data_IF_788177400413
#
_entry.id   IF_788177400413
#
_cell.length_a   1.000
_cell.length_b   1.000
_cell.length_c   1.000
_cell.angle_alpha   90.00
_cell.angle_beta   90.00
_cell.angle_gamma   90.00
#
_symmetry.space_group_name_H-M   'P 1'
#
loop_
_entity.id
_entity.type
_entity.pdbx_description
1 polymer ?
#
# COMPACT_ATOMS: atom_id res chain seq x y z
N UNK A 1 -35.96 -2.32 16.20
CA UNK A 1 -36.23 -1.16 15.01
C UNK A 1 -35.46 -2.43 13.30
N UNK A 2 -35.99 -3.52 12.75
CA UNK A 2 -35.46 -3.86 11.92
C UNK A 2 -34.71 -3.04 11.22
N UNK A 3 -33.91 -2.72 10.59
CA UNK A 3 -33.56 -2.56 9.15
C UNK A 3 -34.11 -3.30 8.09
N UNK A 4 -34.86 -2.74 7.25
CA UNK A 4 -35.03 -3.71 5.92
C UNK A 4 -34.04 -4.18 5.42
N UNK A 5 -34.16 -5.35 4.54
CA UNK A 5 -33.08 -6.32 3.94
C UNK A 5 -32.76 -4.98 2.74
N UNK A 6 -33.65 -4.16 2.32
CA UNK A 6 -32.90 -3.34 1.20
C UNK A 6 -31.60 -1.77 2.17
N UNK A 7 -32.11 -1.98 3.48
CA UNK A 7 -31.43 -1.57 4.01
C UNK A 7 -29.74 -1.66 4.43
N UNK A 8 -29.98 -3.29 4.90
CA UNK A 8 -28.38 -4.23 4.70
C UNK A 8 -28.07 -4.11 3.46
N UNK A 9 -28.37 -3.91 2.37
CA UNK A 9 -27.72 -4.48 1.40
C UNK A 9 -27.49 -3.23 0.37
N UNK A 10 -27.84 -2.28 0.92
CA UNK A 10 -27.03 -0.85 0.73
C UNK A 10 -26.21 -0.50 1.43
N UNK A 11 -26.21 -0.26 2.76
CA UNK A 11 -25.10 -0.61 3.65
C UNK A 11 -23.35 -1.39 3.23
N UNK A 12 -24.09 -3.06 2.90
CA UNK A 12 -22.73 -3.74 2.29
C UNK A 12 -22.38 -3.38 0.64
N UNK A 13 -23.38 -2.74 0.17
CA UNK A 13 -22.62 -2.27 -0.82
C UNK A 13 -21.72 -0.95 -0.99
N UNK A 14 -22.42 -0.15 -0.09
CA UNK A 14 -21.35 1.17 0.36
C UNK A 14 -19.90 0.66 1.16
N UNK A 15 -20.13 -0.22 1.56
CA UNK A 15 -18.78 -0.59 2.53
C UNK A 15 -17.83 -1.29 1.25
N UNK A 16 -18.39 -1.88 0.74
CA UNK A 16 -17.33 -2.81 -0.48
C UNK A 16 -16.63 -1.81 -1.23
N UNK A 17 -17.88 -0.66 -1.68
CA UNK A 17 -17.16 0.50 -2.65
C UNK A 17 -16.18 0.99 -2.09
N UNK A 18 -16.19 1.01 -0.62
CA UNK A 18 -15.19 2.40 0.56
C UNK A 18 -14.04 1.57 0.75
N UNK A 19 -14.27 0.18 0.95
CA UNK A 19 -12.80 -0.97 1.05
C UNK A 19 -12.04 -0.88 -0.51
N UNK A 20 -12.95 -1.04 -1.62
CA UNK A 20 -12.06 -1.26 -2.39
C UNK A 20 -11.64 0.13 -2.84
N UNK A 21 -11.71 1.47 -2.94
CA UNK A 21 -11.65 2.58 -2.42
C UNK A 21 -9.84 2.90 -1.99
N UNK A 22 -9.89 2.25 -0.86
CA UNK A 22 -8.88 2.33 0.40
C UNK A 22 -7.91 1.40 -0.48
N UNK A 23 -8.15 0.18 -0.71
CA UNK A 23 -7.26 -0.67 -1.33
C UNK A 23 -6.37 -0.58 -2.57
N UNK A 24 -7.67 0.60 -3.49
CA UNK A 24 -6.85 0.84 -4.77
C UNK A 24 -5.79 1.66 -4.37
N UNK A 25 -6.16 3.05 -3.48
CA UNK A 25 -5.00 3.83 -2.85
C UNK A 25 -4.19 3.46 -2.64
N UNK A 26 -3.84 2.54 -1.93
CA UNK A 26 -2.87 1.96 -1.01
C UNK A 26 -2.13 0.63 -2.01
N UNK A 27 -2.57 0.64 -2.87
CA UNK A 27 -2.28 -0.30 -4.43
C UNK A 27 -1.28 0.89 -5.11
N UNK A 28 -1.77 2.14 -5.43
CA UNK A 28 -1.48 3.03 -6.22
C UNK A 28 0.08 3.81 -5.45
N UNK A 29 0.10 3.62 -3.76
CA UNK A 29 0.97 4.27 -2.87
C UNK A 29 1.84 3.25 -3.53
N UNK A 30 2.04 1.65 -3.00
CA UNK A 30 2.83 1.15 -3.13
C UNK A 30 3.60 0.82 -4.64
N UNK A 31 3.26 1.29 -5.81
CA UNK A 31 3.60 1.18 -6.82
C UNK A 31 4.35 2.66 -7.21
N UNK A 32 4.35 3.84 -6.66
CA UNK A 32 4.55 4.87 -6.60
C UNK A 32 6.25 4.97 -5.42
N UNK A 33 5.80 4.17 -4.85
CA UNK A 33 7.26 3.82 -3.74
C UNK A 33 8.10 2.92 -4.68
N UNK A 34 7.44 2.26 -5.35
CA UNK A 34 8.22 1.22 -5.78
C UNK A 34 9.25 2.65 -7.15
N UNK A 35 8.29 2.86 -7.97
CA UNK A 35 9.36 3.99 -8.86
C UNK A 35 10.31 4.46 -7.99
N UNK A 36 9.94 5.39 -7.28
CA UNK A 36 10.80 5.96 -6.75
C UNK A 36 11.94 5.21 -6.15
N UNK A 37 11.94 4.29 -5.51
CA UNK A 37 12.77 3.36 -4.76
C UNK A 37 13.86 2.99 -5.86
N UNK A 38 13.10 2.79 -7.05
CA UNK A 38 13.79 1.30 -8.65
C UNK A 38 14.80 2.81 -9.29
N UNK A 39 14.37 4.43 -9.20
CA UNK A 39 14.86 5.19 -9.61
C UNK A 39 15.83 5.52 -8.76
N UNK A 40 15.82 5.49 -7.20
CA UNK A 40 16.82 5.59 -6.47
C UNK A 40 18.24 5.12 -5.84
N UNK A 41 17.90 3.63 -6.26
CA UNK A 41 18.71 2.45 -6.07
C UNK A 41 19.90 1.91 -7.50
N UNK A 42 18.72 1.95 -8.12
CA UNK A 42 18.88 1.34 -9.60
C UNK A 42 19.09 -0.48 -9.57
N UNK A 43 20.21 -0.62 -9.95
CA UNK A 43 20.62 -1.70 -10.30
C UNK A 43 20.68 -2.69 -9.02
N UNK A 44 20.46 -1.88 -7.47
CA UNK A 44 21.00 -2.53 -6.11
C UNK A 44 19.25 -2.95 -5.45
N UNK A 45 17.90 -2.62 -6.89
CA UNK A 45 16.87 -2.46 -6.17
C UNK A 45 16.32 -3.76 -7.10
N UNK A 46 16.64 -4.38 -6.45
CA UNK A 46 15.78 -6.33 -7.03
C UNK A 46 14.18 -6.43 -7.14
N UNK A 47 13.77 -6.93 -8.11
CA UNK A 47 12.61 -7.64 -7.82
C UNK A 47 11.74 -8.34 -6.88
N UNK A 48 12.92 -8.74 -5.88
CA UNK A 48 12.25 -9.54 -4.50
C UNK A 48 11.58 -7.67 -3.32
N UNK A 49 12.63 -7.32 -3.14
CA UNK A 49 12.34 -5.63 -2.97
C UNK A 49 10.85 -5.16 -3.41
N UNK A 50 10.41 -5.36 -4.66
CA UNK A 50 9.58 -4.49 -5.03
C UNK A 50 8.09 -5.38 -5.07
N UNK A 51 8.51 -6.83 -4.80
CA UNK A 51 7.70 -8.18 -4.46
C UNK A 51 6.88 -7.82 -3.11
N UNK A 52 8.32 -7.28 -2.16
CA UNK A 52 7.75 -7.09 -1.23
C UNK A 52 7.22 -5.92 0.01
N UNK A 53 7.06 -4.52 -1.42
CA UNK A 53 6.67 -3.92 -1.24
C UNK A 53 4.75 -3.74 -1.53
N UNK A 54 4.81 -4.39 -2.91
CA UNK A 54 3.34 -4.95 -3.03
C UNK A 54 2.90 -5.37 -1.80
N UNK A 55 3.58 -6.61 -0.87
CA UNK A 55 2.63 -6.90 -0.02
C UNK A 55 2.71 -6.35 1.04
N UNK A 56 3.01 -5.57 1.59
CA UNK A 56 3.18 -4.69 2.16
C UNK A 56 2.46 -4.26 3.12
N UNK A 57 2.08 -3.79 4.51
CA UNK A 57 0.77 -3.49 5.04
C UNK A 57 0.98 -2.13 4.69
N UNK A 58 -0.43 -1.34 5.13
CA UNK A 58 -0.33 -0.15 5.39
C UNK A 58 0.63 0.76 6.13
N UNK A 59 1.12 0.42 7.16
CA UNK A 59 1.88 0.79 8.11
C UNK A 59 3.57 0.95 7.52
N UNK A 60 3.83 -0.41 7.07
CA UNK A 60 4.66 -0.11 6.72
C UNK A 60 5.10 0.31 5.38
N UNK A 61 3.93 0.43 4.69
CA UNK A 61 3.91 1.42 3.36
C UNK A 61 4.16 2.96 3.45
N UNK A 62 3.44 3.67 4.95
CA UNK A 62 3.18 5.02 5.78
C UNK A 62 4.86 5.25 5.93
N UNK A 63 5.63 3.92 6.81
CA UNK A 63 6.92 4.25 7.43
C UNK A 63 7.99 4.56 6.15
N UNK A 64 7.67 3.83 5.23
CA UNK A 64 8.60 4.00 3.70
C UNK A 64 8.25 5.37 3.13
N UNK A 65 7.07 5.90 2.98
CA UNK A 65 6.73 6.95 2.10
C UNK A 65 7.30 8.21 3.70
N UNK A 66 7.05 7.77 5.05
CA UNK A 66 7.50 9.18 5.71
C UNK A 66 9.20 9.34 5.61
N UNK A 67 10.29 8.24 4.76
CA UNK A 67 11.76 8.23 4.93
C UNK A 67 12.15 8.66 3.56
N UNK A 68 11.38 8.00 2.75
CA UNK A 68 11.71 8.10 1.02
C UNK A 68 12.76 8.49 0.87
N UNK A 69 12.77 9.33 0.89
CA UNK A 69 13.95 10.07 0.94
C UNK A 69 15.47 9.87 1.09
N UNK A 70 15.18 9.36 2.23
CA UNK A 70 16.56 9.35 3.56
C UNK A 70 16.60 8.17 3.87
N UNK A 71 15.91 7.51 3.16
CA UNK A 71 16.06 5.88 3.74
C UNK A 71 17.39 4.94 2.78
N UNK A 72 17.85 4.33 3.67
CA UNK A 72 19.28 3.48 2.80
C UNK A 72 18.46 2.29 2.10
N UNK A 73 19.08 1.68 1.70
CA UNK A 73 18.80 0.26 1.24
C UNK A 73 18.75 -0.93 2.18
N UNK A 74 19.35 -0.88 3.30
CA UNK A 74 19.57 -1.61 4.76
C UNK A 74 18.43 -1.29 5.44
N UNK A 75 18.18 -0.13 5.80
CA UNK A 75 16.64 0.18 6.40
C UNK A 75 15.64 -0.07 5.50
N UNK A 76 16.01 -0.38 4.43
CA UNK A 76 14.38 -0.55 3.65
C UNK A 76 14.25 -2.32 3.82
N UNK A 77 15.40 -3.14 3.56
CA UNK A 77 15.46 -4.34 3.97
C UNK A 77 14.80 -4.50 5.25
N UNK A 78 15.08 -3.83 6.11
CA UNK A 78 14.61 -4.42 7.80
C UNK A 78 13.33 -4.19 8.26
N UNK A 79 12.61 -3.26 7.24
CA UNK A 79 11.27 -2.58 7.27
C UNK A 79 10.51 -4.06 6.52
N UNK A 80 10.87 -4.35 5.60
CA UNK A 80 10.14 -5.40 4.77
C UNK A 80 10.60 -6.59 5.02
#
# INVERSE_FOLDING_TARGET
MFDTLEEIVKRDREKAKLEGKVEGKLEGERELIIEILNQRFEEDFDKRLEEKIRKANEETINQIKKNILSITLEELKKLL
#
